data_IF_985728383639
#
_entry.id   IF_985728383639
#
_cell.length_a   1.000
_cell.length_b   1.000
_cell.length_c   1.000
_cell.angle_alpha   90.00
_cell.angle_beta   90.00
_cell.angle_gamma   90.00
#
_symmetry.space_group_name_H-M   'P 1'
#
loop_
_entity.id
_entity.type
_entity.pdbx_description
1 polymer ?
#
# COMPACT_ATOMS: atom_id res chain seq x y z
N UNK A 1 15.29 9.25 11.49
CA UNK A 1 15.02 8.21 11.83
C UNK A 1 14.91 7.08 10.67
N UNK A 2 13.75 6.94 9.89
CA UNK A 2 13.16 5.82 9.42
C UNK A 2 14.21 4.59 7.79
N UNK A 3 15.48 5.69 7.74
CA UNK A 3 16.54 5.11 6.61
C UNK A 3 17.29 4.43 7.30
N UNK A 4 18.03 5.20 9.07
CA UNK A 4 18.48 4.16 9.23
C UNK A 4 18.49 2.32 9.73
N UNK A 5 16.87 2.67 10.31
CA UNK A 5 16.24 1.75 10.48
C UNK A 5 15.76 0.38 9.09
N UNK A 6 16.15 1.12 7.83
CA UNK A 6 15.72 0.08 7.21
C UNK A 6 17.15 0.02 6.69
N UNK A 7 18.05 0.85 7.15
CA UNK A 7 19.74 -0.10 6.54
C UNK A 7 20.36 -0.95 8.16
N UNK A 8 19.83 -1.05 8.38
CA UNK A 8 20.05 -2.49 9.79
C UNK A 8 19.26 -2.94 9.80
N UNK A 9 18.00 -3.22 9.04
CA UNK A 9 17.16 -4.42 8.73
C UNK A 9 17.55 -5.30 7.70
N UNK A 10 18.11 -4.19 6.69
CA UNK A 10 18.33 -4.63 5.06
C UNK A 10 19.84 -5.26 4.82
N UNK A 11 20.71 -4.77 6.28
CA UNK A 11 21.75 -5.47 5.81
C UNK A 11 22.15 -6.58 5.88
N UNK A 12 21.77 -7.51 6.73
CA UNK A 12 21.29 -8.92 6.66
C UNK A 12 21.11 -9.86 5.11
N UNK A 13 20.43 -9.20 4.25
CA UNK A 13 20.20 -9.60 2.76
C UNK A 13 20.55 -9.64 1.83
N UNK A 14 20.94 -10.44 0.56
CA UNK A 14 22.30 -9.99 -0.47
C UNK A 14 21.17 -9.57 -1.21
N UNK A 15 21.55 -7.88 -1.30
CA UNK A 15 21.07 -6.88 -2.37
C UNK A 15 21.80 -6.02 -2.35
N UNK A 16 21.46 -5.84 -3.74
CA UNK A 16 22.70 -4.34 -4.18
C UNK A 16 21.43 -3.19 -4.89
N UNK A 17 22.16 -2.02 -4.33
CA UNK A 17 21.00 -0.98 -4.83
C UNK A 17 21.48 -0.22 -6.25
N UNK A 18 20.10 -0.34 -6.76
CA UNK A 18 20.13 0.08 -8.63
C UNK A 18 18.89 1.11 -8.83
N UNK A 19 19.63 1.98 -9.05
CA UNK A 19 18.59 3.05 -10.03
C UNK A 19 18.19 2.60 -11.15
N UNK A 20 17.03 2.05 -10.97
CA UNK A 20 15.95 1.97 -12.25
C UNK A 20 14.83 2.56 -12.78
N UNK A 21 15.54 2.98 -14.01
CA UNK A 21 14.25 4.55 -14.27
C UNK A 21 13.08 3.78 -15.01
N UNK A 22 11.89 4.94 -15.15
CA UNK A 22 10.90 4.31 -15.23
C UNK A 22 10.32 2.99 -15.31
N UNK A 23 10.71 2.95 -17.03
CA UNK A 23 10.09 1.68 -17.67
C UNK A 23 10.22 0.23 -17.29
N UNK A 24 11.88 0.19 -16.21
CA UNK A 24 11.58 -0.92 -15.17
C UNK A 24 10.30 -0.67 -13.99
N UNK A 25 9.68 0.15 -13.89
CA UNK A 25 9.16 0.19 -12.84
C UNK A 25 7.45 0.29 -12.89
N UNK A 26 7.07 -0.16 -14.19
CA UNK A 26 6.05 -0.35 -14.65
C UNK A 26 4.61 -1.35 -13.99
N UNK A 27 6.07 -2.15 -13.70
CA UNK A 27 5.09 -3.53 -12.72
C UNK A 27 5.15 -3.05 -11.25
N UNK A 28 5.83 -2.48 -10.88
CA UNK A 28 5.41 -2.49 -9.48
C UNK A 28 4.88 -1.28 -9.43
N UNK A 29 4.47 0.18 -10.06
CA UNK A 29 3.75 0.73 -10.03
C UNK A 29 2.39 0.68 -10.44
N UNK A 30 2.05 -0.62 -10.86
CA UNK A 30 0.56 -1.08 -11.74
C UNK A 30 0.41 -1.84 -10.93
N UNK A 31 0.45 -2.38 -9.66
CA UNK A 31 0.33 -3.46 -8.46
C UNK A 31 0.36 -1.90 -7.27
N UNK A 32 0.76 -1.26 -6.93
CA UNK A 32 0.84 0.04 -6.21
C UNK A 32 -0.70 0.70 -6.39
N UNK A 33 -0.94 0.75 -7.96
CA UNK A 33 -2.10 1.84 -7.96
C UNK A 33 -3.29 0.62 -8.03
N UNK A 34 -3.37 -0.77 -8.08
CA UNK A 34 -4.46 -1.62 -7.75
C UNK A 34 -4.00 -1.63 -6.31
N UNK A 35 -3.81 -2.22 -5.38
CA UNK A 35 -3.75 -1.95 -3.98
C UNK A 35 -4.35 -0.78 -3.58
N UNK A 36 -4.14 0.15 -4.10
CA UNK A 36 -4.51 1.82 -3.27
C UNK A 36 -5.81 1.83 -4.03
N UNK A 37 -6.43 1.29 -5.22
CA UNK A 37 -7.73 1.08 -5.08
C UNK A 37 -8.51 0.45 -4.72
N UNK A 38 -7.40 -1.10 -4.13
CA UNK A 38 -8.75 -1.70 -3.61
C UNK A 38 -9.17 -1.24 -2.10
N UNK A 39 -7.74 -0.57 -1.33
CA UNK A 39 -7.84 -0.17 -0.31
C UNK A 39 -9.10 1.36 -0.22
N UNK A 40 -9.09 1.68 -1.33
CA UNK A 40 -10.06 2.83 -1.35
C UNK A 40 -11.83 2.79 -1.28
N UNK A 41 -11.79 1.22 -1.84
CA UNK A 41 -13.05 0.43 -1.75
C UNK A 41 -13.53 0.01 -0.96
N UNK A 42 -12.41 -0.85 -0.28
CA UNK A 42 -12.94 -1.40 1.37
C UNK A 42 -13.15 -0.51 2.02
N UNK A 43 -12.41 0.78 2.62
CA UNK A 43 -13.04 2.00 3.32
C UNK A 43 -14.29 2.52 2.85
N UNK A 44 -14.65 2.83 1.65
CA UNK A 44 -15.92 2.83 0.77
C UNK A 44 -17.12 2.16 1.50
N UNK A 45 -16.88 1.10 1.50
CA UNK A 45 -17.58 -0.42 1.60
C UNK A 45 -18.14 -0.03 3.51
N UNK A 46 -16.90 -0.42 4.48
CA UNK A 46 -16.63 0.33 6.01
C UNK A 46 -18.18 1.20 5.88
N UNK A 47 -17.65 2.75 5.60
CA UNK A 47 -18.21 3.38 5.60
C UNK A 47 -19.92 3.02 5.00
N UNK A 48 -20.25 2.60 4.50
CA UNK A 48 -21.37 2.49 3.72
C UNK A 48 -22.04 1.39 4.72
N UNK A 49 -21.34 0.22 5.44
CA UNK A 49 -21.77 -0.74 6.54
C UNK A 49 -22.33 0.09 8.02
N UNK A 50 -21.22 1.16 8.08
CA UNK A 50 -21.76 2.06 9.37
C UNK A 50 -22.88 2.66 9.10
N UNK A 51 -23.09 3.36 7.88
CA UNK A 51 -24.54 4.14 7.54
C UNK A 51 -25.24 3.16 7.52
N UNK A 52 -25.48 1.96 7.01
CA UNK A 52 -26.28 0.91 7.15
C UNK A 52 -27.06 0.30 8.47
N UNK A 53 -26.17 0.71 9.22
CA UNK A 53 -26.42 -0.17 10.78
C UNK A 53 -26.63 1.18 11.62
N UNK A 54 -26.23 2.48 10.98
CA UNK A 54 -27.20 3.62 11.61
C UNK A 54 -28.75 3.65 11.41
N UNK A 55 -28.72 3.31 10.06
CA UNK A 55 -29.67 3.47 9.44
C UNK A 55 -31.09 1.88 10.20
N UNK A 56 -30.33 1.29 10.68
CA UNK A 56 -31.04 -0.13 11.23
C UNK A 56 -31.18 0.38 12.60
N UNK A 57 -31.16 1.06 13.15
CA UNK A 57 -31.51 1.76 14.44
C UNK A 57 -32.74 1.82 14.58
N UNK A 58 -34.09 1.13 14.60
CA UNK A 58 -35.40 0.93 14.61
C UNK A 58 -35.67 -0.25 15.38
#
# INVERSE_FOLDING_TARGET
MRQRRWLEFLKDYDFGLSYNPGKANMVADALSRKSLHMSSLMMKELELIEEFRDLSLV
#
